data_IF_323363062587
#
_entry.id   IF_323363062587
#
_cell.length_a   1.000
_cell.length_b   1.000
_cell.length_c   1.000
_cell.angle_alpha   90.00
_cell.angle_beta   90.00
_cell.angle_gamma   90.00
#
_symmetry.space_group_name_H-M   'P 1'
#
loop_
_entity.id
_entity.type
_entity.pdbx_description
1 polymer ?
#
# COMPACT_ATOMS: atom_id res chain seq x y z
N UNK A 1 -14.87 -7.36 -12.29
CA UNK A 1 -14.06 -6.41 -11.20
C UNK A 1 -12.91 -5.61 -12.08
N UNK A 2 -12.46 -4.54 -11.48
CA UNK A 2 -11.11 -3.60 -12.20
C UNK A 2 -10.46 -3.11 -10.30
N UNK A 3 -9.63 -3.65 -10.18
CA UNK A 3 -8.30 -2.54 -9.55
C UNK A 3 -7.26 -1.72 -10.56
N UNK A 4 -7.23 -0.50 -9.34
CA UNK A 4 -5.95 0.57 -9.36
C UNK A 4 -5.00 0.43 -8.59
N UNK A 5 -3.80 0.43 -8.70
CA UNK A 5 -2.59 -0.53 -7.93
C UNK A 5 -1.88 0.69 -7.99
N UNK A 6 -0.73 1.49 -7.58
CA UNK A 6 -0.27 2.68 -7.37
C UNK A 6 1.00 2.16 -6.90
N UNK A 7 2.53 2.23 -7.33
CA UNK A 7 3.63 1.48 -7.02
C UNK A 7 3.62 -0.04 -7.32
N UNK A 8 2.70 -0.33 -8.49
CA UNK A 8 2.81 -1.75 -8.79
C UNK A 8 3.97 -2.31 -9.38
N UNK A 9 4.96 -1.62 -9.70
CA UNK A 9 6.28 -2.14 -10.45
C UNK A 9 7.04 -3.10 -9.56
N UNK A 10 7.24 -2.80 -8.23
CA UNK A 10 7.99 -4.04 -7.29
C UNK A 10 7.00 -3.98 -5.99
N UNK A 11 7.77 -5.10 -5.02
CA UNK A 11 7.20 -5.26 -3.84
C UNK A 11 6.21 -5.53 -3.41
N UNK A 12 5.40 -5.12 -2.46
CA UNK A 12 4.01 -5.21 -2.42
C UNK A 12 3.04 -5.43 -3.34
N UNK A 13 3.31 -3.63 -3.79
CA UNK A 13 2.15 -3.49 -4.95
C UNK A 13 1.77 -4.51 -6.02
N UNK A 14 2.78 -4.83 -6.45
CA UNK A 14 3.39 -6.18 -7.81
C UNK A 14 2.76 -7.24 -7.25
N UNK A 15 2.73 -7.54 -6.02
CA UNK A 15 2.40 -8.87 -5.46
C UNK A 15 1.06 -8.95 -4.93
N UNK A 16 0.09 -7.56 -4.97
CA UNK A 16 -1.12 -7.86 -5.18
C UNK A 16 -1.68 -7.69 -5.87
N UNK A 17 -0.92 -7.31 -7.50
CA UNK A 17 -1.53 -6.94 -8.26
C UNK A 17 -1.16 -8.29 -9.23
N UNK A 18 -0.19 -9.47 -8.64
CA UNK A 18 -0.49 -10.70 -9.03
C UNK A 18 -1.61 -11.48 -8.61
N UNK A 19 -2.01 -11.64 -7.24
CA UNK A 19 -3.09 -11.77 -6.84
C UNK A 19 -4.22 -11.88 -7.14
N UNK A 20 -4.50 -10.19 -7.40
CA UNK A 20 -5.75 -9.52 -8.09
C UNK A 20 -6.01 -10.20 -9.64
N UNK A 21 -4.84 -10.58 -10.34
CA UNK A 21 -4.94 -10.78 -11.54
C UNK A 21 -5.52 -12.54 -11.73
N UNK A 22 -4.81 -13.26 -10.76
CA UNK A 22 -5.26 -14.51 -10.29
C UNK A 22 -6.76 -14.96 -9.94
N UNK A 23 -7.06 -13.58 -9.34
CA UNK A 23 -8.43 -13.62 -8.71
C UNK A 23 -9.38 -13.20 -9.85
N UNK A 24 -9.13 -12.95 -11.29
CA UNK A 24 -9.69 -12.20 -12.66
C UNK A 24 -10.52 -10.73 -12.63
N UNK A 25 -9.23 -10.13 -11.58
CA UNK A 25 -9.51 -8.75 -11.96
C UNK A 25 -8.81 -7.83 -12.87
N UNK A 26 -9.61 -6.83 -13.77
CA UNK A 26 -8.68 -6.09 -14.70
C UNK A 26 -7.72 -4.85 -13.89
N UNK A 27 -6.61 -4.75 -14.35
CA UNK A 27 -6.12 -4.13 -13.50
C UNK A 27 -5.30 -3.36 -14.12
N UNK A 28 -5.38 -1.76 -13.43
CA UNK A 28 -4.54 -0.68 -13.88
C UNK A 28 -3.39 -0.43 -12.91
N UNK A 29 -2.29 -0.57 -13.52
CA UNK A 29 -1.05 -0.71 -12.61
C UNK A 29 -0.20 0.51 -12.89
N UNK A 30 0.01 0.99 -11.80
CA UNK A 30 0.67 2.43 -12.30
C UNK A 30 1.82 2.80 -11.20
N UNK A 31 3.15 3.50 -11.78
CA UNK A 31 4.59 3.83 -11.41
C UNK A 31 5.63 4.60 -12.39
N UNK A 32 6.22 5.26 -12.21
CA UNK A 32 7.00 5.97 -13.05
C UNK A 32 8.50 5.37 -13.64
N UNK A 33 8.60 3.93 -13.75
CA UNK A 33 9.72 3.34 -14.12
C UNK A 33 8.49 2.43 -15.65
N UNK A 34 8.45 2.84 -16.36
CA UNK A 34 7.53 1.94 -17.46
C UNK A 34 8.21 0.61 -17.74
N UNK A 35 9.57 0.31 -17.81
CA UNK A 35 10.32 -0.63 -18.15
C UNK A 35 9.44 -1.86 -17.02
N UNK A 36 9.58 -1.34 -15.76
CA UNK A 36 9.80 -2.65 -14.90
C UNK A 36 8.15 -2.85 -14.63
N UNK A 37 6.94 -1.81 -15.55
CA UNK A 37 6.02 -2.10 -15.34
C UNK A 37 5.58 -2.68 -16.77
N UNK A 38 6.19 -2.96 -17.51
CA UNK A 38 5.86 -3.95 -18.89
C UNK A 38 6.72 -5.45 -18.33
N UNK A 39 7.18 -5.35 -17.84
CA UNK A 39 7.99 -6.60 -17.09
C UNK A 39 7.41 -7.19 -16.26
N UNK A 40 6.70 -6.53 -15.41
CA UNK A 40 5.27 -6.82 -14.54
C UNK A 40 4.30 -7.60 -15.10
N UNK A 41 3.53 -6.52 -16.44
CA UNK A 41 2.94 -6.84 -16.78
C UNK A 41 2.70 -8.04 -17.93
N UNK A 42 4.11 -8.52 -18.20
CA UNK A 42 4.34 -9.81 -19.06
C UNK A 42 4.43 -10.67 -18.51
N UNK A 43 4.79 -10.67 -16.97
CA UNK A 43 4.95 -12.17 -16.01
C UNK A 43 3.43 -11.72 -15.31
N UNK A 44 2.61 -11.19 -14.95
CA UNK A 44 1.13 -11.72 -14.64
C UNK A 44 0.58 -12.19 -15.81
N UNK A 45 0.50 -12.01 -17.14
CA UNK A 45 -0.01 -12.60 -18.57
C UNK A 45 0.48 -13.83 -18.45
N UNK A 46 1.62 -14.42 -18.13
CA UNK A 46 2.37 -15.50 -18.51
C UNK A 46 1.68 -15.96 -17.00
N UNK A 47 1.62 -15.46 -16.19
CA UNK A 47 1.27 -16.70 -14.23
C UNK A 47 -0.54 -16.85 -14.62
N UNK A 48 -1.22 -16.25 -15.92
CA UNK A 48 -2.66 -16.93 -15.66
C UNK A 48 -2.90 -18.29 -16.57
N UNK A 49 -1.39 -18.30 -17.74
CA UNK A 49 -1.33 -19.46 -18.61
C UNK A 49 -0.94 -20.72 -18.24
N UNK A 50 -0.30 -20.60 -16.88
CA UNK A 50 0.97 -22.19 -16.64
C UNK A 50 0.23 -22.56 -15.08
N UNK A 51 -0.67 -21.74 -14.06
CA UNK A 51 -1.17 -22.24 -13.41
C UNK A 51 -2.45 -24.01 -13.37
N UNK A 52 -1.84 -24.99 -12.89
CA UNK A 52 -2.57 -25.95 -12.69
C UNK A 52 -3.52 -25.72 -11.70
N UNK A 53 -4.98 -26.11 -12.10
CA UNK A 53 -6.13 -25.96 -11.32
C UNK A 53 -5.93 -26.53 -9.82
N UNK A 54 -5.75 -25.87 -8.44
CA UNK A 54 -5.74 -26.51 -7.45
C UNK A 54 -6.89 -26.33 -6.80
N UNK A 55 -7.61 -27.42 -7.49
CA UNK A 55 -9.26 -27.57 -6.78
C UNK A 55 -8.61 -27.52 -5.41
N UNK A 56 -9.88 -26.01 -4.15
CA UNK A 56 -10.46 -26.93 -3.50
C UNK A 56 -10.80 -25.56 -2.65
N UNK A 57 -11.93 -24.97 -3.21
CA UNK A 57 -12.50 -23.97 -2.36
C UNK A 57 -14.02 -23.01 -3.56
N UNK A 58 -15.28 -23.69 -2.26
CA UNK A 58 -16.61 -23.71 -2.96
C UNK A 58 -16.63 -22.06 -3.55
N UNK A 59 -15.88 -20.45 -3.32
CA UNK A 59 -16.17 -19.67 -3.91
C UNK A 59 -15.26 -19.46 -5.57
N UNK A 60 -14.55 -20.36 -6.01
CA UNK A 60 -13.79 -20.35 -7.07
C UNK A 60 -14.54 -21.06 -8.45
N UNK A 61 -15.76 -22.08 -7.40
CA UNK A 61 -16.58 -22.53 -8.74
C UNK A 61 -17.28 -21.07 -9.37
N UNK A 62 -17.77 -20.18 -8.88
CA UNK A 62 -18.49 -18.99 -9.41
C UNK A 62 -17.35 -18.36 -10.64
N UNK A 63 -15.97 -18.26 -10.39
CA UNK A 63 -15.08 -17.59 -11.08
C UNK A 63 -14.23 -18.75 -12.59
N UNK A 64 -14.65 -20.01 -11.97
CA UNK A 64 -14.38 -21.22 -13.64
C UNK A 64 -15.46 -20.83 -14.79
N UNK A 65 -16.18 -19.92 -14.74
CA UNK A 65 -17.26 -19.86 -15.76
C UNK A 65 -16.82 -19.00 -16.72
N UNK A 66 -15.95 -17.72 -16.54
CA UNK A 66 -14.78 -17.07 -17.42
C UNK A 66 -13.98 -17.39 -18.01
N UNK A 67 -13.66 -18.77 -18.12
CA UNK A 67 -12.28 -19.21 -18.36
C UNK A 67 -11.89 -18.67 -19.56
N UNK A 68 -12.69 -17.99 -20.80
CA UNK A 68 -12.35 -17.22 -21.68
C UNK A 68 -11.97 -15.81 -22.29
N UNK A 69 -11.78 -15.21 -21.10
CA UNK A 69 -11.70 -14.14 -20.69
C UNK A 69 -10.54 -13.63 -19.98
N UNK A 70 -9.08 -13.41 -20.59
CA UNK A 70 -8.06 -12.89 -20.49
C UNK A 70 -8.76 -11.39 -19.50
N UNK A 71 -7.83 -11.26 -18.80
CA UNK A 71 -8.10 -10.02 -17.59
C UNK A 71 -7.03 -8.80 -18.35
N UNK A 72 -7.90 -7.61 -18.74
CA UNK A 72 -6.99 -6.48 -19.36
C UNK A 72 -6.24 -5.76 -18.52
N UNK A 73 -5.03 -6.12 -18.65
CA UNK A 73 -3.87 -5.28 -17.85
C UNK A 73 -3.27 -3.61 -18.74
N UNK A 74 -3.38 -2.95 -17.72
CA UNK A 74 -3.13 -1.53 -18.43
C UNK A 74 -2.21 -1.03 -17.33
N UNK A 75 -1.32 -0.66 -18.14
CA UNK A 75 -0.24 0.43 -17.76
C UNK A 75 0.12 1.35 -17.82
N UNK A 76 0.37 2.50 -16.72
CA UNK A 76 0.52 3.80 -16.96
C UNK A 76 1.77 4.21 -15.96
N UNK A 77 2.56 4.96 -17.16
CA UNK A 77 3.34 5.34 -16.06
C UNK A 77 3.31 7.25 -15.77
N UNK A 78 3.66 7.43 -14.54
CA UNK A 78 2.56 8.23 -13.87
C UNK A 78 3.95 8.39 -12.95
N UNK A 79 4.17 9.93 -12.48
CA UNK A 79 4.75 10.43 -11.45
C UNK A 79 3.80 10.82 -10.12
N UNK A 80 3.59 10.28 -9.28
CA UNK A 80 2.31 11.27 -8.63
C UNK A 80 2.64 11.65 -7.36
N UNK A 81 4.38 12.40 -7.54
CA UNK A 81 4.34 13.08 -6.87
C UNK A 81 4.05 14.53 -7.24
N UNK A 82 3.21 14.70 -8.64
CA UNK A 82 2.64 15.74 -9.23
C UNK A 82 1.35 15.86 -8.79
N UNK A 83 0.76 16.69 -8.25
CA UNK A 83 -0.42 16.58 -7.66
C UNK A 83 -1.22 16.50 -9.22
N UNK A 84 -1.43 17.50 -10.44
CA UNK A 84 -1.96 17.36 -11.53
C UNK A 84 -2.18 15.73 -11.85
N UNK A 85 -1.00 15.33 -12.27
CA UNK A 85 -1.08 13.49 -12.42
C UNK A 85 -2.00 13.08 -11.86
N UNK A 86 -1.94 13.31 -10.37
CA UNK A 86 -3.06 12.11 -9.03
C UNK A 86 -4.58 12.30 -10.05
N UNK A 87 -4.34 13.85 -10.21
CA UNK A 87 -6.06 14.32 -10.89
C UNK A 87 -6.28 13.86 -12.13
N UNK A 88 -5.12 13.88 -13.02
CA UNK A 88 -5.48 12.98 -14.40
C UNK A 88 -5.89 11.82 -14.23
N UNK A 89 -5.03 11.16 -13.32
CA UNK A 89 -5.05 9.63 -13.22
C UNK A 89 -6.60 9.47 -12.70
N UNK A 90 -7.08 9.97 -11.81
CA UNK A 90 -8.23 9.88 -11.55
C UNK A 90 -9.27 10.13 -12.44
N UNK A 91 -9.01 11.39 -12.95
CA UNK A 91 -10.26 11.44 -14.56
C UNK A 91 -10.11 10.45 -15.45
N UNK A 92 -9.46 9.93 -15.93
CA UNK A 92 -8.52 8.70 -17.32
C UNK A 92 -9.06 7.12 -16.84
N UNK A 93 -9.20 6.98 -15.14
CA UNK A 93 -9.42 5.99 -14.90
C UNK A 93 -10.67 5.91 -13.65
N UNK A 94 -11.78 5.57 -14.57
CA UNK A 94 -13.30 5.32 -13.96
C UNK A 94 -13.45 4.05 -13.55
N UNK A 95 -14.65 3.79 -12.60
CA UNK A 95 -15.35 3.06 -12.31
C UNK A 95 -14.37 1.43 -11.90
N UNK A 96 -13.66 1.71 -11.12
CA UNK A 96 -13.01 1.19 -10.20
C UNK A 96 -13.49 0.44 -9.20
N UNK A 97 -13.33 -0.93 -8.97
CA UNK A 97 -13.92 -1.44 -7.67
C UNK A 97 -12.92 -1.25 -6.09
N UNK A 98 -11.59 -1.25 -6.68
CA UNK A 98 -10.31 -1.53 -5.78
C UNK A 98 -9.52 -0.48 -6.23
N UNK A 99 -9.40 0.33 -5.46
CA UNK A 99 -8.18 1.32 -5.20
C UNK A 99 -7.02 1.13 -3.77
N UNK A 100 -5.82 0.64 -4.48
CA UNK A 100 -4.41 0.39 -4.01
C UNK A 100 -3.58 1.49 -3.93
N UNK A 101 -3.81 2.21 -2.74
CA UNK A 101 -2.74 3.32 -2.67
C UNK A 101 -1.52 2.70 -1.91
N UNK A 102 -0.42 2.20 -2.98
CA UNK A 102 0.95 1.44 -2.35
C UNK A 102 2.02 2.31 -2.81
N UNK A 103 1.89 3.47 -3.46
CA UNK A 103 2.84 4.11 -4.15
C UNK A 103 3.78 4.75 -2.53
N UNK A 104 4.75 5.09 -2.52
CA UNK A 104 5.43 5.11 -1.29
C UNK A 104 6.94 5.02 -1.22
N UNK A 105 7.99 5.64 -0.99
CA UNK A 105 9.24 5.66 0.11
C UNK A 105 9.23 6.22 1.12
N UNK A 106 10.63 5.67 1.82
CA UNK A 106 11.11 6.78 2.93
C UNK A 106 12.61 7.09 2.38
N UNK A 107 13.03 7.64 3.48
CA UNK A 107 14.63 8.09 3.86
C UNK A 107 14.84 7.97 5.46
N UNK A 108 15.92 7.94 5.58
CA UNK A 108 16.54 7.45 6.99
C UNK A 108 18.44 8.69 6.86
N UNK A 109 18.10 9.57 8.06
CA UNK A 109 19.00 10.04 8.47
C UNK A 109 18.55 11.44 9.59
N UNK A 110 19.56 12.21 10.02
CA UNK A 110 18.81 13.13 10.91
C UNK A 110 18.20 14.14 10.19
N UNK A 111 17.02 14.47 10.89
CA UNK A 111 16.20 15.43 10.01
C UNK A 111 16.66 16.89 9.31
N UNK A 112 17.67 17.48 10.51
CA UNK A 112 18.58 18.37 9.79
C UNK A 112 19.76 17.99 8.96
N UNK A 113 19.92 16.82 8.68
CA UNK A 113 20.93 16.48 7.53
C UNK A 113 20.26 15.32 6.13
N UNK A 114 18.79 15.41 6.35
CA UNK A 114 18.30 14.56 5.13
C UNK A 114 18.17 15.94 4.04
N UNK A 115 18.08 15.03 3.21
CA UNK A 115 17.66 16.63 1.64
C UNK A 115 16.13 16.52 1.43
N UNK A 116 16.30 18.53 1.53
CA UNK A 116 14.86 18.97 1.56
C UNK A 116 14.30 18.50 0.61
N UNK A 117 14.46 18.39 -0.78
CA UNK A 117 14.14 17.77 -2.23
C UNK A 117 13.13 16.49 -1.96
N UNK A 118 14.05 15.70 -1.26
CA UNK A 118 13.29 14.19 -0.97
C UNK A 118 12.30 14.16 -0.10
N UNK A 119 12.53 14.42 0.85
CA UNK A 119 11.59 15.38 1.98
C UNK A 119 9.64 15.38 1.83
N UNK A 120 10.52 16.33 0.71
CA UNK A 120 9.28 17.25 -0.21
C UNK A 120 8.80 16.32 -0.97
N UNK A 121 9.60 15.42 -1.92
CA UNK A 121 9.09 14.53 -2.71
C UNK A 121 8.49 13.62 -1.97
N UNK A 122 8.62 12.81 -0.86
CA UNK A 122 8.08 11.82 0.10
C UNK A 122 7.04 12.13 0.49
N UNK A 123 6.85 13.83 0.84
CA UNK A 123 5.28 14.21 1.48
C UNK A 123 4.37 14.22 -0.03
N UNK A 124 4.51 14.75 -0.59
CA UNK A 124 4.12 14.92 -1.89
C UNK A 124 3.33 13.36 -2.51
N UNK A 125 4.58 12.09 -2.55
CA UNK A 125 4.13 10.93 -3.06
C UNK A 125 3.14 10.29 -1.91
N UNK A 126 3.61 10.36 -0.53
CA UNK A 126 3.33 9.65 0.10
C UNK A 126 1.81 9.66 1.07
N UNK A 127 1.59 11.30 1.21
CA UNK A 127 1.08 11.79 1.54
C UNK A 127 -0.35 12.90 0.48
N UNK A 128 0.38 13.29 -0.09
CA UNK A 128 -0.52 14.39 -1.35
C UNK A 128 -1.24 13.68 -2.46
N UNK A 129 -0.67 12.80 -3.10
CA UNK A 129 -0.98 11.87 -3.86
C UNK A 129 -2.03 10.78 -3.42
N UNK A 130 -1.83 9.93 -2.10
CA UNK A 130 -3.18 9.13 -1.30
C UNK A 130 -4.39 10.28 -0.74
N UNK A 131 -3.97 11.36 -0.60
CA UNK A 131 -5.13 12.02 0.00
C UNK A 131 -6.05 12.59 -1.30
N UNK A 132 -5.75 12.56 -2.92
CA UNK A 132 -5.81 13.37 -4.00
C UNK A 132 -6.60 12.07 -4.84
N UNK A 133 -6.12 10.91 -4.39
CA UNK A 133 -6.47 9.80 -5.21
C UNK A 133 -7.82 8.79 -3.89
N UNK A 134 -7.22 8.91 -2.66
CA UNK A 134 -8.56 8.78 -1.73
C UNK A 134 -9.67 9.66 -2.00
N UNK A 135 -9.66 10.88 -2.30
CA UNK A 135 -10.73 11.78 -2.03
C UNK A 135 -11.64 11.52 -3.21
N UNK A 136 -11.28 11.38 -4.37
CA UNK A 136 -11.49 11.50 -5.66
C UNK A 136 -11.99 10.02 -6.17
N UNK A 137 -11.82 9.39 -5.93
CA UNK A 137 -12.22 7.64 -5.74
C UNK A 137 -13.48 7.47 -4.89
N UNK A 138 -13.09 7.82 -3.46
CA UNK A 138 -14.27 7.97 -2.23
C UNK A 138 -15.36 8.36 -2.80
N UNK A 139 -15.47 10.01 -3.77
CA UNK A 139 -16.53 10.54 -3.97
C UNK A 139 -17.23 9.59 -5.56
N UNK A 140 -16.69 9.13 -5.78
CA UNK A 140 -17.11 7.82 -7.10
C UNK A 140 -17.63 6.71 -6.78
N UNK A 141 -16.89 6.27 -5.37
CA UNK A 141 -17.20 4.72 -5.22
C UNK A 141 -19.07 5.07 -4.58
N UNK A 142 -19.00 6.57 -3.70
CA UNK A 142 -20.04 6.47 -3.09
C UNK A 142 -21.13 7.07 -3.48
N UNK A 143 -20.86 7.27 -4.58
CA UNK A 143 -22.24 7.53 -5.85
C UNK A 143 -22.86 6.25 -6.25
N UNK A 144 -22.07 5.37 -6.36
CA UNK A 144 -22.48 3.50 -6.96
C UNK A 144 -22.40 2.82 -5.39
N UNK A 145 -22.56 3.96 -3.72
CA UNK A 145 -22.32 2.91 -2.82
C UNK A 145 -21.72 1.63 -2.77
N UNK A 146 -20.74 1.92 -3.60
CA UNK A 146 -19.74 0.24 -3.41
C UNK A 146 -18.22 0.53 -4.14
N UNK A 147 -17.35 -0.16 -3.41
CA UNK A 147 -15.87 -0.15 -3.19
C UNK A 147 -14.89 -0.42 -2.26
N UNK A 148 -13.62 -0.20 -2.80
CA UNK A 148 -12.73 -0.52 -1.65
C UNK A 148 -11.80 0.20 -2.05
N UNK A 149 -11.08 0.80 -0.24
CA UNK A 149 -10.03 1.26 -0.72
C UNK A 149 -9.20 0.87 0.13
N UNK A 150 -7.87 0.40 -0.34
CA UNK A 150 -7.05 0.09 0.60
C UNK A 150 -5.54 1.08 0.52
N UNK A 151 -5.26 1.76 1.20
CA UNK A 151 -4.14 2.67 2.45
C UNK A 151 -3.19 2.11 2.42
N UNK A 152 -1.61 1.86 1.81
CA UNK A 152 -0.90 1.11 2.47
C UNK A 152 0.32 2.16 3.43
N UNK A 153 -0.08 2.49 5.00
CA UNK A 153 0.54 2.57 5.51
C UNK A 153 1.75 1.71 5.91
N UNK A 154 1.78 2.02 7.07
CA UNK A 154 3.25 0.81 7.98
C UNK A 154 3.37 0.88 9.72
N UNK A 155 3.90 0.11 10.53
CA UNK A 155 3.87 0.04 11.74
C UNK A 155 4.31 1.58 11.75
N UNK A 156 4.73 2.28 11.44
CA UNK A 156 5.41 3.45 11.67
C UNK A 156 4.11 4.50 11.79
N UNK A 157 3.39 4.35 10.97
CA UNK A 157 2.53 5.11 10.86
C UNK A 157 1.07 5.14 13.10
N UNK A 158 1.84 4.45 13.93
CA UNK A 158 1.34 4.55 15.13
C UNK A 158 2.75 4.91 16.45
N UNK A 159 3.51 5.76 15.82
CA UNK A 159 4.59 6.01 16.34
C UNK A 159 5.32 7.09 16.07
N UNK A 160 6.21 8.38 16.83
CA UNK A 160 6.97 9.04 16.10
C UNK A 160 8.32 8.09 15.83
N UNK A 161 8.95 8.70 14.75
CA UNK A 161 10.24 7.89 14.59
C UNK A 161 11.54 8.99 14.35
N UNK A 162 12.26 8.78 15.14
CA UNK A 162 13.67 10.09 15.29
C UNK A 162 14.26 9.01 13.82
N UNK A 163 15.21 9.39 13.21
CA UNK A 163 16.18 9.62 11.73
C UNK A 163 15.36 8.79 10.86
N UNK A 164 14.17 9.06 11.23
CA UNK A 164 12.99 9.04 9.75
C UNK A 164 11.95 9.40 10.32
N UNK A 165 12.15 10.96 10.48
CA UNK A 165 10.89 11.77 10.90
C UNK A 165 9.80 11.83 9.90
N UNK A 166 10.15 12.43 8.55
CA UNK A 166 9.41 12.59 7.47
C UNK A 166 8.74 11.26 7.38
N UNK A 167 9.37 10.23 7.32
CA UNK A 167 8.76 9.14 6.28
C UNK A 167 7.66 8.21 7.52
N UNK A 168 7.95 8.27 9.06
CA UNK A 168 6.73 8.06 10.08
C UNK A 168 5.60 9.14 9.96
N UNK A 169 5.74 10.35 10.23
CA UNK A 169 4.85 11.34 9.89
C UNK A 169 4.28 11.61 8.69
N UNK A 170 4.68 10.96 7.51
CA UNK A 170 3.74 10.75 6.30
C UNK A 170 2.69 9.33 6.70
N UNK A 171 3.66 8.56 7.09
CA UNK A 171 2.35 7.63 7.34
C UNK A 171 1.09 7.15 8.53
N UNK A 172 1.71 8.25 9.52
CA UNK A 172 0.71 8.97 10.44
C UNK A 172 -0.55 9.33 10.10
N UNK A 173 -0.09 10.46 8.85
CA UNK A 173 -1.16 11.00 8.23
C UNK A 173 -2.32 10.03 7.45
N UNK A 174 -1.64 9.30 7.15
CA UNK A 174 -2.55 8.33 6.40
C UNK A 174 -3.48 7.33 7.47
N UNK A 175 -2.62 7.16 8.47
CA UNK A 175 -3.36 6.32 8.97
C UNK A 175 -4.80 6.82 9.77
N UNK A 176 -4.25 8.05 10.29
CA UNK A 176 -5.42 9.49 10.89
C UNK A 176 -6.37 9.51 9.88
N UNK A 177 -6.48 10.02 8.78
CA UNK A 177 -7.16 10.02 7.67
C UNK A 177 -7.95 9.11 7.39
N UNK A 178 -7.63 7.89 7.10
CA UNK A 178 -8.05 6.79 7.15
C UNK A 178 -9.22 6.09 8.24
N UNK A 179 -8.99 6.16 9.22
CA UNK A 179 -9.68 6.32 10.68
C UNK A 179 -10.46 7.53 10.40
N UNK A 180 -10.69 8.55 10.37
CA UNK A 180 -11.65 9.38 10.32
C UNK A 180 -12.72 9.03 9.00
N UNK A 181 -12.31 8.98 7.72
CA UNK A 181 -13.13 8.72 6.90
C UNK A 181 -14.09 7.43 7.33
N UNK A 182 -13.09 6.47 8.01
CA UNK A 182 -13.73 4.92 8.42
C UNK A 182 -15.23 5.54 9.21
N UNK A 183 -14.60 6.44 10.24
CA UNK A 183 -16.34 6.84 10.70
C UNK A 183 -17.13 7.46 10.54
N UNK A 184 -16.91 8.65 9.35
CA UNK A 184 -18.03 9.19 8.32
C UNK A 184 -18.67 8.14 7.56
N UNK A 185 -18.04 7.39 6.99
CA UNK A 185 -18.74 6.35 6.26
C UNK A 185 -19.73 5.42 6.97
N UNK A 186 -19.61 4.83 7.85
CA UNK A 186 -20.23 3.99 8.58
C UNK A 186 -21.50 5.14 9.62
N UNK A 187 -21.08 6.53 9.84
CA UNK A 187 -22.25 7.21 9.87
C UNK A 187 -23.39 7.51 8.80
N UNK A 188 -22.71 7.28 7.58
CA UNK A 188 -23.94 7.47 6.84
C UNK A 188 -24.15 6.23 6.00
N UNK A 189 -24.24 5.04 6.66
CA UNK A 189 -24.28 3.90 6.58
C UNK A 189 -23.91 3.03 5.14
N UNK A 190 -22.37 3.80 4.89
CA UNK A 190 -22.36 3.72 3.27
C UNK A 190 -21.66 2.02 3.22
N UNK A 191 -22.32 1.36 1.90
CA UNK A 191 -21.56 0.25 1.70
C UNK A 191 -19.58 0.14 1.07
N UNK A 192 -19.56 1.61 1.11
CA UNK A 192 -17.74 1.54 0.76
C UNK A 192 -16.98 1.19 1.99
N UNK A 193 -15.79 0.24 1.42
CA UNK A 193 -15.06 0.14 2.72
C UNK A 193 -13.57 1.09 2.48
N UNK A 194 -12.91 1.56 3.81
CA UNK A 194 -11.44 1.91 3.70
C UNK A 194 -10.84 1.16 4.25
N UNK A 195 -9.60 0.55 4.23
CA UNK A 195 -8.62 -0.58 4.79
C UNK A 195 -7.18 0.34 4.91
N UNK A 196 -6.62 -0.16 6.17
CA UNK A 196 -4.70 0.35 5.88
C UNK A 196 -4.39 -0.94 6.48
N UNK A 197 -3.54 -0.89 5.54
CA UNK A 197 -2.47 -2.02 5.55
C UNK A 197 -1.34 -1.13 6.27
N UNK A 198 -1.10 -1.81 7.24
CA UNK A 198 0.26 -1.48 8.50
C UNK A 198 1.22 -2.41 8.66
N UNK A 199 1.95 -3.43 7.42
CA UNK A 199 3.31 -3.88 8.03
C UNK A 199 4.57 -3.48 8.71
N UNK A 200 5.13 -4.41 9.22
CA UNK A 200 6.61 -4.17 9.53
C UNK A 200 7.48 -4.01 8.44
N UNK A 201 9.04 -4.48 8.97
CA UNK A 201 9.37 -4.46 7.65
C UNK A 201 9.05 -5.66 6.68
N UNK A 202 9.45 -5.33 5.82
CA UNK A 202 9.26 -6.04 4.47
C UNK A 202 10.49 -6.43 3.42
N UNK A 203 11.03 -7.70 3.03
CA UNK A 203 11.84 -7.49 1.87
C UNK A 203 11.24 -6.75 0.57
N UNK A 204 11.83 -5.48 0.05
CA UNK A 204 11.48 -4.95 -1.16
C UNK A 204 12.54 -3.70 -1.58
N UNK A 205 12.52 -3.09 -2.49
CA UNK A 205 13.67 -2.25 -2.74
C UNK A 205 13.25 -1.34 -2.25
N UNK A 206 12.20 -1.08 -1.19
CA UNK A 206 11.98 0.55 0.00
C UNK A 206 13.64 0.16 0.61
N UNK A 207 13.90 -1.01 1.52
CA UNK A 207 15.20 -1.36 1.69
C UNK A 207 16.46 -0.27 1.32
N UNK A 208 16.32 -0.34 -0.05
CA UNK A 208 17.70 0.24 -0.69
C UNK A 208 17.23 1.50 -0.95
N UNK A 209 16.06 2.66 -1.82
CA UNK A 209 15.72 3.64 -1.35
C UNK A 209 15.98 4.44 -0.27
N UNK A 210 15.64 3.64 0.77
CA UNK A 210 15.50 4.39 2.31
C UNK A 210 16.49 4.24 2.67
N UNK A 211 17.68 3.75 2.16
CA UNK A 211 19.00 3.67 2.69
C UNK A 211 18.91 2.66 3.89
N UNK A 212 18.67 1.93 4.19
CA UNK A 212 18.34 0.90 5.51
C UNK A 212 18.34 -0.31 5.37
N UNK A 213 18.76 -0.76 6.34
CA UNK A 213 19.42 -2.42 6.31
C UNK A 213 18.41 -2.89 7.90
N UNK A 214 17.63 -3.60 7.73
CA UNK A 214 16.99 -3.80 8.56
C UNK A 214 17.90 -5.07 9.30
N UNK A 215 17.62 -4.69 11.23
CA UNK A 215 18.32 -6.25 11.68
C UNK A 215 17.23 -6.80 11.91
N UNK A 216 15.86 -6.67 11.85
CA UNK A 216 14.73 -7.76 12.08
C UNK A 216 14.62 -8.53 11.47
N UNK A 217 13.90 -9.80 11.17
CA UNK A 217 13.21 -10.52 10.01
C UNK A 217 12.70 -9.63 9.31
N UNK A 218 12.49 -9.68 7.92
CA UNK A 218 12.00 -9.06 7.56
C UNK A 218 10.78 -10.30 6.85
N UNK A 219 9.41 -9.66 6.57
CA UNK A 219 8.63 -10.48 5.63
C UNK A 219 8.70 -10.42 4.36
N UNK A 220 7.96 -11.65 4.11
CA UNK A 220 7.94 -11.84 2.40
C UNK A 220 6.99 -10.74 2.18
N UNK A 221 7.16 -10.06 0.58
CA UNK A 221 5.90 -9.03 0.07
C UNK A 221 5.19 -9.78 -0.05
N UNK A 222 5.31 -10.99 -0.75
CA UNK A 222 4.02 -12.07 -1.15
C UNK A 222 3.35 -12.22 -0.47
N UNK A 223 3.88 -12.89 1.18
CA UNK A 223 2.88 -13.26 2.17
C UNK A 223 2.46 -12.03 2.88
N UNK A 224 3.16 -10.58 2.82
CA UNK A 224 1.94 -9.27 3.33
C UNK A 224 0.70 -9.49 2.11
N UNK A 225 0.82 -9.47 0.96
CA UNK A 225 0.00 -9.02 0.10
C UNK A 225 -1.00 -10.27 0.02
N UNK A 226 -0.69 -11.17 0.21
CA UNK A 226 -1.94 -12.11 0.42
C UNK A 226 -2.48 -12.21 1.65
N UNK A 227 -2.17 -11.71 2.91
CA UNK A 227 -2.76 -11.57 4.02
C UNK A 227 -3.61 -10.48 4.12
N UNK A 228 -2.61 -9.07 3.28
CA UNK A 228 -3.44 -7.89 2.79
C UNK A 228 -5.00 -7.91 1.86
N UNK A 229 -4.82 -8.85 0.55
CA UNK A 229 -5.85 -8.80 -0.17
C UNK A 229 -6.86 -9.85 0.77
N UNK A 230 -6.63 -11.03 1.25
CA UNK A 230 -7.50 -11.88 2.06
C UNK A 230 -8.73 -10.73 2.82
N UNK A 231 -8.24 -10.31 3.88
CA UNK A 231 -8.27 -9.08 5.16
C UNK A 231 -9.10 -8.10 4.25
N UNK A 232 -8.95 -7.41 3.64
CA UNK A 232 -9.43 -6.40 2.18
C UNK A 232 -11.23 -6.94 1.97
N UNK A 233 -10.70 -8.50 1.22
CA UNK A 233 -12.02 -8.91 1.27
C UNK A 233 -12.80 -9.01 2.75
N UNK A 234 -12.53 -9.27 3.55
CA UNK A 234 -13.24 -9.71 4.40
C UNK A 234 -13.87 -8.43 5.11
N UNK A 235 -13.44 -6.88 4.65
CA UNK A 235 -13.41 -5.86 5.46
C UNK A 235 -12.60 -5.38 6.66
N UNK A 236 -11.76 -6.10 7.00
CA UNK A 236 -10.82 -5.72 7.97
C UNK A 236 -10.35 -4.03 7.42
N UNK A 237 -10.53 -3.49 8.69
CA UNK A 237 -10.11 -1.58 8.64
C UNK A 237 -8.61 -1.75 9.17
N UNK A 238 -8.13 -2.52 10.08
CA UNK A 238 -6.61 -2.35 10.14
C UNK A 238 -5.97 -3.96 9.69
N UNK A 239 -5.29 -4.22 8.77
CA UNK A 239 -4.63 -4.62 8.01
C UNK A 239 -3.05 -4.85 8.96
N UNK A 240 -2.95 -5.91 9.97
CA UNK A 240 -1.17 -5.89 10.72
C UNK A 240 -0.82 -7.19 10.68
N UNK A 241 -0.05 -7.45 9.15
CA UNK A 241 0.27 -8.68 9.09
C UNK A 241 1.91 -8.90 10.19
N UNK A 242 1.54 -10.35 10.74
CA UNK A 242 2.83 -10.17 12.08
C UNK A 242 2.00 -10.02 13.53
N UNK A 243 2.65 -11.29 14.25
CA UNK A 243 1.79 -10.97 15.70
C UNK A 243 3.08 -10.14 16.56
N UNK A 244 4.40 -9.83 16.12
CA UNK A 244 4.99 -9.02 16.78
C UNK A 244 4.71 -7.25 16.10
N UNK A 245 4.31 -7.46 15.19
CA UNK A 245 3.73 -5.62 14.58
C UNK A 245 2.53 -5.62 15.37
N UNK A 246 1.76 -6.41 15.67
CA UNK A 246 0.38 -6.02 16.52
C UNK A 246 0.67 -5.60 18.19
N UNK A 247 1.68 -6.12 18.58
CA UNK A 247 2.40 -6.07 19.50
C UNK A 247 2.65 -5.08 19.48
N UNK A 248 3.51 -4.19 18.73
CA UNK A 248 4.26 -3.04 18.30
C UNK A 248 3.21 -2.39 18.55
N UNK A 249 2.24 -1.72 17.84
CA UNK A 249 1.27 -1.31 17.85
C UNK A 249 0.42 -0.36 19.12
N UNK A 250 0.08 -2.40 19.37
CA UNK A 250 -0.47 -1.73 20.84
C UNK A 250 -0.02 -1.04 22.02
N UNK A 251 1.47 -1.79 22.16
CA UNK A 251 2.40 -1.05 22.76
C UNK A 251 2.36 0.71 22.59
N UNK A 252 2.79 0.88 21.22
CA UNK A 252 3.04 2.28 20.65
C UNK A 252 1.46 3.24 21.55
N UNK A 253 0.07 2.28 21.35
CA UNK A 253 -1.07 2.82 21.75
C UNK A 253 -1.27 3.72 22.94
N UNK A 254 -0.72 2.72 24.05
CA UNK A 254 -0.98 2.99 25.61
C UNK A 254 0.81 3.88 26.35
N UNK A 255 1.69 3.49 25.60
CA UNK A 255 3.16 3.83 26.25
C UNK A 255 3.16 5.39 25.62
N UNK A 256 3.49 6.26 26.73
CA UNK A 256 3.84 7.45 26.31
C UNK A 256 4.53 7.99 25.02
N UNK A 257 4.32 9.15 24.51
CA UNK A 257 5.21 9.12 23.01
C UNK A 257 6.32 9.39 23.83
N UNK A 258 6.70 10.40 24.01
CA UNK A 258 8.46 10.40 24.57
C UNK A 258 9.00 8.95 24.80
N UNK A 259 8.79 7.97 25.36
CA UNK A 259 9.29 6.72 25.67
C UNK A 259 9.22 5.78 24.49
N UNK A 260 8.24 6.34 23.84
CA UNK A 260 7.79 5.46 22.35
C UNK A 260 9.14 5.49 21.54
N UNK A 261 9.40 7.27 21.48
CA UNK A 261 10.55 7.58 20.68
C UNK A 261 11.61 7.26 20.91
N UNK A 262 11.85 7.44 22.12
CA UNK A 262 12.98 6.60 22.15
C UNK A 262 13.86 5.52 22.22
N UNK A 263 12.89 4.50 22.17
CA UNK A 263 12.72 3.25 21.96
C UNK A 263 12.77 3.41 19.73
N UNK A 264 12.27 4.38 19.43
CA UNK A 264 12.51 4.08 17.85
C UNK A 264 13.43 4.45 17.41
N UNK A 265 14.13 5.27 18.15
CA UNK A 265 15.69 6.33 18.09
C UNK A 265 16.69 4.84 18.43
N UNK A 266 16.57 4.18 18.96
CA UNK A 266 17.65 2.65 19.44
C UNK A 266 17.66 1.93 18.22
N UNK A 267 16.25 1.63 17.74
CA UNK A 267 16.43 0.60 16.62
C UNK A 267 16.77 1.08 15.44
N UNK A 268 16.15 3.03 15.17
CA UNK A 268 16.36 3.49 13.86
C UNK A 268 18.22 3.41 13.62
N UNK A 269 18.94 4.18 14.96
CA UNK A 269 20.35 3.70 15.34
C UNK A 269 20.78 2.85 14.67
N UNK A 270 20.58 1.85 14.93
CA UNK A 270 21.01 0.13 14.53
C UNK A 270 21.20 0.09 13.15
N UNK A 271 20.08 0.62 12.64
CA UNK A 271 19.77 0.37 10.72
C UNK A 271 21.08 1.01 9.99
N UNK A 272 21.37 2.38 10.81
CA UNK A 272 22.03 3.33 9.88
C UNK A 272 24.13 2.96 9.95
N UNK A 273 23.84 2.17 11.58
CA UNK A 273 24.90 1.68 11.78
C UNK A 273 25.21 0.59 10.78
N UNK A 274 24.64 -0.14 10.51
CA UNK A 274 24.24 -1.54 9.61
C UNK A 274 25.02 -1.33 8.29
N UNK A 275 24.68 -0.04 7.73
CA UNK A 275 25.27 0.54 6.45
C UNK A 275 26.74 0.31 6.33
N UNK A 276 27.28 1.12 7.36
CA UNK A 276 28.74 1.56 7.53
C UNK A 276 29.35 0.46 6.78
#
# INVERSE_FOLDING_TARGET
MKALITGASSGIGKDMAKILNQKGYNLVLVARDIEKLEQTKKELEKSVQNEPTIENNKIEKAYKNSKNATNKIEIIQMDLSEEQNCIELANKVKDIDILINNAGFGDCGRFSETDLNKDISMIKTNVIAYHILTKLYLKEMKKKNSGKILNVASIAGFMPGPLMATYYATKNYIVRLSEAIREELKKEKSKVQISILCPGPVETNFNKVANVKFSLREASSMQVAKYAIRKLEKGKFYIVPGIDVKLARFGAKIAPSNFVAKITYKVQKRKIQGSA
#
